data_IF_427363360613
#
_entry.id   IF_427363360613
#
_cell.length_a   1.000
_cell.length_b   1.000
_cell.length_c   1.000
_cell.angle_alpha   90.00
_cell.angle_beta   90.00
_cell.angle_gamma   90.00
#
_symmetry.space_group_name_H-M   'P 1'
#
loop_
_entity.id
_entity.type
_entity.pdbx_description
1 polymer ?
#
# COMPACT_ATOMS: atom_id res chain seq x y z
N UNK A 1 4.78 -19.85 27.12
CA UNK A 1 5.79 -18.44 27.04
C UNK A 1 7.37 -19.05 27.12
N UNK A 2 7.98 -18.41 25.83
CA UNK A 2 9.42 -18.85 25.68
C UNK A 2 10.17 -17.93 26.58
N UNK A 3 11.46 -18.56 26.96
CA UNK A 3 12.59 -17.48 27.38
C UNK A 3 12.65 -16.78 27.20
N UNK A 4 13.19 -15.29 27.93
CA UNK A 4 13.21 -13.83 27.20
C UNK A 4 14.16 -13.66 25.87
N UNK A 5 15.66 -14.67 25.88
CA UNK A 5 16.40 -14.54 24.96
C UNK A 5 15.59 -15.74 23.66
N UNK A 6 15.36 -16.34 23.83
CA UNK A 6 14.58 -17.36 23.00
C UNK A 6 13.47 -16.72 21.95
N UNK A 7 12.73 -15.94 23.04
CA UNK A 7 11.65 -14.66 21.98
C UNK A 7 11.87 -14.23 21.21
N UNK A 8 13.66 -13.41 21.66
CA UNK A 8 13.87 -12.68 20.73
C UNK A 8 14.37 -13.49 19.24
N UNK A 9 14.64 -14.64 19.42
CA UNK A 9 15.65 -15.41 18.13
C UNK A 9 14.00 -15.73 17.43
N UNK A 10 12.64 -16.37 18.11
CA UNK A 10 11.67 -16.88 17.65
C UNK A 10 11.02 -15.53 17.02
N UNK A 11 11.17 -14.12 17.75
CA UNK A 11 10.30 -12.93 17.10
C UNK A 11 11.32 -12.60 15.76
N UNK A 12 12.84 -12.37 15.81
CA UNK A 12 13.45 -12.54 14.58
C UNK A 12 13.15 -13.08 13.34
N UNK A 13 12.92 -14.67 13.23
CA UNK A 13 12.37 -15.49 12.48
C UNK A 13 11.30 -14.95 11.99
N UNK A 14 10.48 -15.06 12.94
CA UNK A 14 9.07 -14.76 12.35
C UNK A 14 8.83 -13.74 11.89
N UNK A 15 10.08 -12.49 11.96
CA UNK A 15 10.04 -10.68 11.07
C UNK A 15 10.60 -11.47 10.31
N UNK A 16 11.78 -12.14 9.80
CA UNK A 16 12.05 -12.59 8.65
C UNK A 16 11.46 -13.52 7.50
N UNK A 17 10.69 -14.06 8.25
CA UNK A 17 9.79 -14.95 6.91
C UNK A 17 8.43 -13.86 6.48
N UNK A 18 7.93 -12.91 7.41
CA UNK A 18 7.19 -12.09 7.08
C UNK A 18 7.43 -10.89 6.18
N UNK A 19 8.81 -10.55 6.24
CA UNK A 19 9.27 -9.66 5.42
C UNK A 19 9.83 -10.14 4.50
N UNK A 20 10.13 -11.01 4.20
CA UNK A 20 11.40 -11.88 3.41
C UNK A 20 10.55 -12.31 2.28
N UNK A 21 9.57 -12.59 2.35
CA UNK A 21 8.60 -12.62 1.13
C UNK A 21 8.17 -11.38 0.46
N UNK A 22 7.83 -10.59 1.27
CA UNK A 22 8.21 -8.61 -0.38
C UNK A 22 9.38 -8.72 -0.93
N UNK A 23 10.65 -8.70 -0.38
CA UNK A 23 11.82 -8.48 -0.72
C UNK A 23 12.42 -9.36 -1.70
N UNK A 24 12.07 -10.81 -1.56
CA UNK A 24 12.30 -12.10 -2.78
C UNK A 24 11.28 -12.26 -3.77
N UNK A 25 9.72 -11.56 -3.33
CA UNK A 25 8.58 -11.50 -4.40
C UNK A 25 8.96 -11.19 -5.71
N UNK A 26 9.09 -10.03 -5.74
CA UNK A 26 8.90 -9.20 -7.03
C UNK A 26 10.25 -9.42 -8.12
N UNK A 27 11.54 -9.86 -7.34
CA UNK A 27 12.44 -10.40 -7.78
C UNK A 27 12.69 -12.03 -8.72
N UNK A 28 11.57 -12.95 -7.99
CA UNK A 28 11.73 -14.25 -8.17
C UNK A 28 10.56 -14.20 -9.40
N UNK A 29 9.62 -12.96 -8.96
CA UNK A 29 8.43 -13.30 -10.23
C UNK A 29 8.69 -12.56 -11.42
N UNK A 30 9.37 -11.40 -11.27
CA UNK A 30 9.91 -11.38 -12.80
C UNK A 30 10.80 -12.32 -13.32
N UNK A 31 12.07 -12.85 -12.39
CA UNK A 31 12.55 -14.14 -13.37
C UNK A 31 11.27 -14.91 -13.69
N UNK A 32 10.52 -15.60 -12.92
CA UNK A 32 9.80 -16.65 -13.64
C UNK A 32 8.68 -16.49 -14.56
N UNK A 33 8.14 -15.19 -14.05
CA UNK A 33 7.64 -14.72 -15.41
C UNK A 33 8.43 -14.60 -17.31
N UNK A 34 9.07 -13.67 -16.97
CA UNK A 34 10.16 -14.13 -17.96
C UNK A 34 10.55 -15.15 -18.59
N UNK A 35 11.07 -16.15 -17.95
CA UNK A 35 11.96 -17.18 -18.16
C UNK A 35 10.71 -18.47 -18.74
N UNK A 36 9.83 -19.07 -18.41
CA UNK A 36 8.82 -20.17 -18.00
C UNK A 36 7.66 -19.41 -18.15
N UNK A 37 6.72 -18.68 -17.76
CA UNK A 37 5.88 -17.95 -18.04
C UNK A 37 5.39 -17.41 -17.31
N UNK A 38 4.11 -16.41 -17.43
CA UNK A 38 3.69 -15.46 -16.07
C UNK A 38 2.66 -16.61 -15.29
N UNK A 39 2.25 -17.89 -15.84
CA UNK A 39 1.81 -18.87 -14.39
C UNK A 39 2.78 -19.00 -13.42
N UNK A 40 3.49 -19.05 -13.76
CA UNK A 40 4.53 -20.09 -12.81
C UNK A 40 4.91 -19.21 -11.60
N UNK A 41 4.38 -18.00 -11.33
CA UNK A 41 4.32 -16.98 -10.46
C UNK A 41 3.25 -17.63 -9.37
N UNK A 42 2.17 -18.70 -9.74
CA UNK A 42 0.90 -18.96 -9.11
C UNK A 42 1.60 -20.49 -8.65
N UNK A 43 2.02 -21.23 -9.87
CA UNK A 43 2.84 -22.51 -9.65
C UNK A 43 3.61 -22.64 -8.25
N UNK A 44 4.72 -21.94 -8.40
CA UNK A 44 5.48 -21.92 -7.06
C UNK A 44 4.95 -21.85 -5.19
N UNK A 45 3.88 -20.89 -5.84
CA UNK A 45 2.92 -20.90 -4.28
C UNK A 45 2.50 -22.33 -3.79
N UNK A 46 2.14 -23.50 -5.07
CA UNK A 46 1.42 -24.16 -4.45
C UNK A 46 2.46 -25.18 -3.84
N UNK A 47 3.89 -25.83 -3.94
CA UNK A 47 4.17 -26.47 -3.18
C UNK A 47 4.63 -25.63 -2.12
N UNK A 48 4.93 -25.07 -1.50
CA UNK A 48 5.10 -23.78 -0.53
C UNK A 48 3.56 -24.01 0.50
N UNK A 49 2.43 -24.06 0.22
CA UNK A 49 1.31 -24.05 0.53
C UNK A 49 1.44 -25.64 1.27
N UNK A 50 1.27 -26.73 0.31
CA UNK A 50 1.33 -28.02 0.86
C UNK A 50 2.21 -27.88 2.43
N UNK A 51 3.83 -28.04 1.51
CA UNK A 51 4.36 -28.29 2.98
C UNK A 51 4.12 -26.86 3.93
N UNK A 52 3.13 -25.92 4.18
CA UNK A 52 3.19 -25.03 5.39
C UNK A 52 1.96 -26.13 5.87
N UNK A 53 1.00 -25.84 5.00
CA UNK A 53 -0.02 -26.88 5.60
C UNK A 53 0.42 -28.11 6.32
N UNK A 54 1.13 -29.21 5.74
CA UNK A 54 1.69 -30.26 6.67
C UNK A 54 2.95 -30.25 7.36
N UNK A 55 3.12 -28.91 7.99
CA UNK A 55 4.07 -28.48 9.01
C UNK A 55 3.30 -28.34 9.84
N UNK A 56 1.82 -27.49 9.65
CA UNK A 56 1.29 -26.53 10.91
C UNK A 56 0.62 -28.45 11.10
N UNK A 57 -0.28 -29.41 10.28
CA UNK A 57 -0.46 -30.55 10.52
C UNK A 57 0.15 -31.33 11.91
N UNK A 58 1.29 -30.97 11.55
CA UNK A 58 2.22 -31.93 12.19
C UNK A 58 3.17 -31.19 13.74
N UNK A 59 3.08 -30.48 13.41
CA UNK A 59 3.93 -29.02 14.73
C UNK A 59 2.56 -28.37 15.60
N UNK A 60 1.70 -27.91 15.49
CA UNK A 60 0.47 -27.12 15.64
C UNK A 60 -0.21 -28.08 16.42
N UNK A 61 -0.22 -28.08 18.03
CA UNK A 61 -1.22 -28.31 18.70
C UNK A 61 -2.61 -27.74 18.94
N UNK A 62 -3.86 -28.47 18.45
CA UNK A 62 -5.05 -27.30 19.05
C UNK A 62 -4.90 -27.21 20.26
N UNK A 63 -5.57 -26.01 19.97
CA UNK A 63 -5.90 -25.35 21.30
C UNK A 63 -7.41 -24.88 21.80
N UNK A 64 -8.03 -25.65 22.81
CA UNK A 64 -9.15 -25.41 22.82
C UNK A 64 -10.26 -23.96 22.51
N UNK A 65 -11.07 -24.23 22.14
CA UNK A 65 -11.92 -22.57 21.35
C UNK A 65 -12.41 -22.37 22.48
N UNK A 66 -11.79 -21.16 22.42
CA UNK A 66 -12.81 -19.67 23.37
C UNK A 66 -13.94 -19.59 22.68
N UNK A 67 -14.98 -20.01 23.57
CA UNK A 67 -16.49 -19.44 22.84
C UNK A 67 -16.82 -17.75 23.31
N UNK A 68 -16.19 -17.09 22.35
CA UNK A 68 -16.61 -15.45 22.72
C UNK A 68 -17.74 -15.15 21.54
N UNK A 69 -18.89 -14.77 22.18
CA UNK A 69 -20.04 -14.32 20.79
C UNK A 69 -19.59 -13.40 20.16
N UNK A 70 -19.67 -13.57 18.98
CA UNK A 70 -19.22 -13.10 18.01
C UNK A 70 -20.50 -11.51 17.63
N UNK A 71 -20.33 -10.59 17.53
CA UNK A 71 -21.17 -9.85 17.15
C UNK A 71 -21.40 -9.97 15.38
N UNK A 72 -22.19 -10.83 15.36
CA UNK A 72 -22.85 -10.89 13.69
C UNK A 72 -23.44 -9.47 12.65
N UNK A 73 -24.35 -8.50 14.18
CA UNK A 73 -24.54 -7.48 13.46
C UNK A 73 -23.55 -6.51 13.25
N UNK A 74 -22.93 -5.92 14.32
CA UNK A 74 -21.72 -5.01 13.74
C UNK A 74 -20.88 -5.99 12.78
N UNK A 75 -20.78 -6.78 12.47
CA UNK A 75 -19.99 -7.69 11.49
C UNK A 75 -20.55 -6.55 9.50
N UNK A 76 -21.65 -6.94 9.84
CA UNK A 76 -22.15 -7.13 8.62
C UNK A 76 -22.12 -5.50 8.53
N UNK A 77 -22.77 -4.30 9.31
CA UNK A 77 -23.02 -3.11 8.92
C UNK A 77 -21.46 -2.58 8.91
N UNK A 78 -20.06 -3.43 9.51
CA UNK A 78 -19.14 -3.09 9.33
C UNK A 78 -18.74 -3.25 7.96
N UNK A 79 -18.91 -4.33 7.33
CA UNK A 79 -18.80 -5.17 6.07
C UNK A 79 -19.31 -4.67 4.81
N UNK A 80 -20.83 -4.44 5.35
CA UNK A 80 -21.45 -3.36 3.73
C UNK A 80 -21.24 -1.93 3.79
N UNK A 81 -20.48 -1.30 4.97
CA UNK A 81 -20.21 0.27 4.79
C UNK A 81 -18.22 0.07 4.08
N UNK A 82 -18.16 -0.74 4.47
CA UNK A 82 -16.19 -0.91 3.93
C UNK A 82 -16.36 -1.27 2.77
N UNK A 83 -17.21 -1.74 2.28
CA UNK A 83 -17.14 -2.80 0.44
C UNK A 83 -17.80 -1.52 0.17
N UNK A 84 -18.76 -0.83 0.04
CA UNK A 84 -19.28 0.06 -0.12
C UNK A 84 -18.56 1.65 -0.37
N UNK A 85 -17.52 1.84 0.72
CA UNK A 85 -16.79 2.75 0.47
C UNK A 85 -15.49 2.40 -0.34
N UNK A 86 -15.08 1.17 0.06
CA UNK A 86 -14.24 1.03 -1.44
C UNK A 86 -14.13 0.59 -2.72
N UNK A 87 -15.48 0.48 -2.60
CA UNK A 87 -15.98 0.68 -4.18
C UNK A 87 -16.53 1.91 -4.76
N UNK A 88 -16.86 2.41 -4.40
CA UNK A 88 -16.80 3.99 -4.30
C UNK A 88 -15.81 5.29 -4.25
N UNK A 89 -14.46 4.12 -3.97
CA UNK A 89 -13.21 5.11 -4.08
C UNK A 89 -12.84 4.46 -5.17
N UNK A 90 -12.23 3.68 -5.29
CA UNK A 90 -11.83 2.69 -6.44
C UNK A 90 -12.31 2.76 -7.63
N UNK A 91 -13.68 3.06 -8.28
CA UNK A 91 -14.60 2.88 -9.32
C UNK A 91 -14.55 4.49 -9.29
N UNK A 92 -14.94 5.18 -8.53
CA UNK A 92 -15.44 6.78 -8.30
C UNK A 92 -15.12 7.54 -9.11
N UNK A 93 -13.69 7.60 -9.72
CA UNK A 93 -13.14 8.04 -10.96
C UNK A 93 -13.20 7.56 -12.37
N UNK A 94 -13.58 6.04 -12.23
CA UNK A 94 -13.63 5.37 -13.90
C UNK A 94 -15.38 5.88 -14.17
N UNK A 95 -16.08 5.80 -13.00
CA UNK A 95 -17.55 6.02 -13.69
C UNK A 95 -18.00 7.57 -12.73
N UNK A 96 -16.96 8.43 -13.39
CA UNK A 96 -17.35 9.96 -13.07
C UNK A 96 -18.04 10.12 -12.00
N UNK A 97 -17.55 9.62 -11.03
CA UNK A 97 -18.02 9.98 -9.60
C UNK A 97 -19.71 10.26 -9.67
N UNK A 98 -20.52 11.54 -8.90
CA UNK A 98 -21.40 11.46 -8.96
C UNK A 98 -22.51 11.44 -10.52
N UNK A 99 -21.90 11.85 -11.45
CA UNK A 99 -22.78 11.50 -12.66
C UNK A 99 -22.56 10.01 -12.91
N UNK A 100 -22.33 9.10 -11.84
CA UNK A 100 -22.79 7.81 -12.25
C UNK A 100 -24.04 7.60 -11.10
N UNK A 101 -25.36 6.86 -11.51
CA UNK A 101 -26.07 6.02 -10.59
C UNK A 101 -25.51 5.25 -9.31
N UNK A 102 -24.32 4.14 -10.09
CA UNK A 102 -24.00 3.01 -9.29
C UNK A 102 -23.39 3.70 -8.18
N UNK A 103 -22.42 4.84 -8.58
CA UNK A 103 -21.46 5.75 -7.54
C UNK A 103 -22.07 6.37 -6.48
N UNK A 104 -23.79 7.05 -6.53
CA UNK A 104 -24.48 8.02 -5.68
C UNK A 104 -25.35 6.53 -4.96
N UNK A 105 -25.51 5.59 -5.52
CA UNK A 105 -26.38 4.90 -4.39
C UNK A 105 -24.99 3.64 -3.65
N UNK A 106 -23.99 3.66 -4.09
CA UNK A 106 -22.88 3.50 -3.22
C UNK A 106 -22.36 4.11 -2.25
N UNK A 107 -22.69 5.50 -2.23
CA UNK A 107 -22.48 6.87 -1.22
C UNK A 107 -23.31 6.75 -0.19
N UNK A 108 -24.94 6.41 -0.89
CA UNK A 108 -25.96 6.69 0.09
C UNK A 108 -25.82 5.03 1.13
N UNK A 109 -25.33 4.15 0.43
CA UNK A 109 -25.20 2.87 1.29
C UNK A 109 -24.21 2.93 2.00
N UNK A 110 -23.26 3.53 1.78
CA UNK A 110 -21.98 4.08 2.61
C UNK A 110 -22.24 4.62 3.78
N UNK A 111 -22.89 5.83 3.53
CA UNK A 111 -23.22 7.02 4.28
C UNK A 111 -24.14 6.24 5.55
N UNK A 112 -25.50 6.05 5.30
CA UNK A 112 -26.21 4.77 5.65
C UNK A 112 -25.61 3.71 7.09
N UNK A 113 -24.99 3.01 6.12
CA UNK A 113 -24.56 1.87 7.17
C UNK A 113 -23.23 2.69 8.08
N UNK A 114 -22.12 3.35 7.17
CA UNK A 114 -21.23 4.47 8.80
C UNK A 114 -21.92 4.87 10.06
N UNK A 115 -23.33 5.47 9.40
CA UNK A 115 -23.90 6.00 10.69
C UNK A 115 -24.46 5.02 11.44
N UNK A 116 -25.19 4.15 10.86
CA UNK A 116 -25.66 2.76 11.86
C UNK A 116 -24.91 2.33 12.23
N UNK A 117 -23.59 2.10 12.13
CA UNK A 117 -22.67 1.27 12.55
C UNK A 117 -21.71 2.31 14.01
N UNK A 118 -21.96 3.94 13.47
CA UNK A 118 -21.53 4.31 14.40
C UNK A 118 -22.06 4.58 15.74
N UNK A 119 -23.68 5.12 15.57
CA UNK A 119 -24.49 5.19 16.58
C UNK A 119 -24.77 3.59 17.25
N UNK A 120 -25.08 2.65 16.84
CA UNK A 120 -24.64 1.46 17.16
C UNK A 120 -23.06 1.35 18.26
N UNK A 121 -22.20 1.46 17.77
CA UNK A 121 -21.22 1.79 18.36
C UNK A 121 -21.11 2.78 19.89
N UNK A 122 -21.89 3.47 19.53
CA UNK A 122 -22.16 4.67 20.76
C UNK A 122 -23.03 4.54 21.71
N UNK A 123 -23.99 3.45 21.29
CA UNK A 123 -25.02 2.97 22.00
C UNK A 123 -24.37 1.40 23.31
N UNK A 124 -23.79 0.57 22.09
CA UNK A 124 -23.08 -0.61 23.05
C UNK A 124 -21.89 -0.64 23.54
N UNK A 125 -21.51 0.43 23.00
CA UNK A 125 -20.33 0.70 23.77
C UNK A 125 -18.93 -0.76 23.57
N UNK A 126 -18.71 -0.79 24.97
CA UNK A 126 -17.67 -1.99 24.33
C UNK A 126 -18.03 -3.38 23.97
N UNK A 127 -19.12 -3.83 23.77
CA UNK A 127 -19.34 -4.83 23.39
C UNK A 127 -19.85 -5.14 21.57
N UNK A 128 -19.49 -3.65 21.11
CA UNK A 128 -19.37 -3.82 19.60
C UNK A 128 -18.00 -4.57 19.15
N UNK A 129 -18.21 -4.69 17.55
CA UNK A 129 -17.19 -5.48 17.12
C UNK A 129 -16.13 -4.67 17.52
N UNK A 130 -16.07 -3.62 17.25
CA UNK A 130 -14.86 -2.54 17.03
C UNK A 130 -15.49 -1.82 18.74
N UNK A 131 -14.24 -1.71 19.45
CA UNK A 131 -14.49 -0.77 21.10
C UNK A 131 -13.71 0.58 20.20
N UNK A 132 -14.40 1.30 20.08
CA UNK A 132 -14.70 2.79 19.39
C UNK A 132 -14.13 3.53 20.71
N UNK A 133 -13.83 3.03 21.95
CA UNK A 133 -12.98 3.78 22.63
C UNK A 133 -11.71 4.04 22.63
N UNK A 134 -10.87 2.78 22.04
CA UNK A 134 -9.70 2.73 21.90
C UNK A 134 -9.50 4.19 21.13
N UNK A 135 -10.05 4.79 20.34
CA UNK A 135 -9.86 5.83 19.43
C UNK A 135 -9.84 7.05 20.36
N UNK A 136 -10.39 6.84 21.83
CA UNK A 136 -10.10 7.83 22.14
C UNK A 136 -8.59 8.44 23.35
N UNK A 137 -7.93 7.19 22.81
CA UNK A 137 -6.63 7.47 23.40
C UNK A 137 -6.13 8.18 22.18
N UNK A 138 -4.96 9.50 22.57
CA UNK A 138 -4.71 10.07 21.32
C UNK A 138 -3.22 9.19 20.52
N UNK A 139 -2.68 8.64 21.76
CA UNK A 139 -1.54 8.14 20.98
C UNK A 139 -1.44 6.98 20.15
N UNK A 140 -3.08 5.95 20.70
CA UNK A 140 -3.60 5.10 19.53
C UNK A 140 -3.73 5.51 18.62
N UNK A 141 -4.81 6.80 18.20
CA UNK A 141 -5.44 7.17 17.30
C UNK A 141 -4.33 7.84 16.39
N UNK A 142 -3.51 8.61 17.14
CA UNK A 142 -2.21 9.02 16.21
C UNK A 142 -1.47 7.97 15.53
N UNK A 143 -0.85 7.32 16.47
CA UNK A 143 0.11 6.09 15.62
C UNK A 143 -0.61 5.13 14.32
N UNK A 144 -2.18 5.21 14.87
CA UNK A 144 -2.64 4.14 13.60
C UNK A 144 -3.22 5.07 12.00
N UNK A 145 -3.14 6.37 12.72
CA UNK A 145 -3.81 7.06 11.51
C UNK A 145 -2.52 7.38 10.75
N UNK A 146 -1.23 7.56 11.38
CA UNK A 146 0.29 7.29 10.70
C UNK A 146 0.82 6.20 9.75
N UNK A 147 0.02 5.21 10.70
CA UNK A 147 0.29 3.38 10.08
C UNK A 147 -0.68 4.13 8.77
N UNK A 148 -1.90 3.95 8.71
CA UNK A 148 -2.75 3.95 7.74
C UNK A 148 -2.05 4.58 6.43
N UNK A 149 -0.91 6.15 6.36
CA UNK A 149 -0.81 6.79 5.94
C UNK A 149 0.83 6.26 5.45
N UNK A 150 2.04 5.75 6.07
CA UNK A 150 2.53 4.89 5.61
C UNK A 150 2.33 3.62 4.86
N UNK A 151 1.35 2.88 5.31
CA UNK A 151 0.77 2.27 4.35
C UNK A 151 0.39 2.31 3.22
N UNK A 152 -0.33 3.42 2.53
CA UNK A 152 -0.62 4.45 1.80
C UNK A 152 0.25 4.37 0.67
N UNK A 153 1.46 4.91 1.26
CA UNK A 153 2.40 5.47 0.54
C UNK A 153 3.32 4.03 0.04
N UNK A 154 3.12 3.12 0.61
CA UNK A 154 3.93 1.71 0.67
C UNK A 154 3.26 1.22 -0.74
N UNK A 155 1.49 1.04 -0.93
CA UNK A 155 0.93 0.42 -1.78
C UNK A 155 1.23 1.88 -2.77
N UNK A 156 1.27 2.99 -2.64
CA UNK A 156 1.71 3.62 -3.90
C UNK A 156 2.52 3.56 -4.54
N UNK A 157 3.65 3.34 -3.86
CA UNK A 157 4.99 3.39 -4.47
C UNK A 157 5.10 1.62 -5.22
N UNK A 158 4.67 0.78 -4.55
CA UNK A 158 4.66 -0.54 -5.10
C UNK A 158 3.79 -0.67 -6.24
N UNK A 159 2.63 -0.17 -7.11
CA UNK A 159 1.96 0.56 -8.02
C UNK A 159 2.41 0.70 -9.06
N UNK A 160 2.88 2.23 -8.92
CA UNK A 160 3.65 3.02 -9.46
C UNK A 160 5.15 2.94 -10.19
N UNK A 161 5.90 2.17 -9.51
CA UNK A 161 7.41 1.91 -9.84
C UNK A 161 7.40 0.92 -11.21
N UNK A 162 5.95 0.02 -10.71
CA UNK A 162 6.25 -1.39 -12.36
C UNK A 162 5.70 -0.34 -12.90
N UNK A 163 4.44 0.15 -12.70
CA UNK A 163 4.12 1.17 -14.00
C UNK A 163 5.31 1.85 -14.80
N UNK A 164 5.60 2.86 -14.12
CA UNK A 164 6.93 3.61 -14.51
C UNK A 164 8.24 2.78 -15.73
N UNK A 165 8.40 1.65 -14.78
CA UNK A 165 9.79 0.82 -14.86
C UNK A 165 9.58 -0.08 -16.31
N UNK A 166 8.09 -0.78 -16.52
CA UNK A 166 7.62 -0.95 -17.71
C UNK A 166 7.22 -0.96 -18.30
N UNK A 167 6.20 0.39 -18.22
CA UNK A 167 5.36 0.91 -19.56
C UNK A 167 5.81 2.56 -20.17
N UNK A 168 6.58 2.93 -19.36
CA UNK A 168 7.15 4.18 -19.57
C UNK A 168 8.69 4.07 -19.82
N UNK A 169 9.57 3.44 -18.88
CA UNK A 169 10.94 2.95 -19.94
C UNK A 169 11.23 2.21 -20.55
N UNK A 170 9.74 1.11 -20.50
CA UNK A 170 10.05 -0.51 -21.61
C UNK A 170 11.42 -1.16 -20.76
N UNK A 171 11.66 -0.98 -19.78
CA UNK A 171 12.69 -2.22 -18.81
C UNK A 171 11.99 -3.65 -18.99
N UNK A 172 13.23 -4.51 -18.95
CA UNK A 172 13.01 -5.44 -19.09
C UNK A 172 12.54 -6.33 -17.31
N UNK A 173 11.72 -7.04 -17.87
CA UNK A 173 10.54 -7.42 -16.60
C UNK A 173 11.46 -7.89 -15.23
N UNK A 174 12.78 -8.89 -15.72
CA UNK A 174 13.49 -9.21 -14.97
C UNK A 174 14.43 -7.98 -14.22
N UNK A 175 14.74 -6.49 -14.74
CA UNK A 175 15.61 -5.88 -14.28
C UNK A 175 14.60 -4.76 -13.32
N UNK A 176 13.14 -4.43 -13.83
CA UNK A 176 11.92 -4.05 -13.12
C UNK A 176 12.58 -5.16 -11.87
N UNK A 177 11.81 -6.35 -11.87
CA UNK A 177 12.11 -7.20 -10.72
C UNK A 177 13.11 -6.99 -9.68
N UNK A 178 14.15 -6.96 -10.12
CA UNK A 178 15.53 -7.02 -9.43
C UNK A 178 15.71 -5.46 -8.97
N UNK A 179 15.02 -4.35 -9.27
CA UNK A 179 15.12 -2.85 -8.62
C UNK A 179 13.98 -2.88 -7.98
N UNK A 180 13.06 -3.77 -7.80
CA UNK A 180 11.74 -3.54 -6.91
C UNK A 180 12.43 -4.33 -5.63
N UNK A 181 12.80 -5.61 -5.95
CA UNK A 181 13.63 -6.60 -4.90
C UNK A 181 14.30 -5.81 -4.12
N UNK A 182 15.15 -5.48 -4.78
CA UNK A 182 16.35 -4.16 -4.38
C UNK A 182 15.43 -3.23 -2.97
N UNK A 183 14.51 -2.80 -3.47
CA UNK A 183 13.37 -1.60 -2.52
C UNK A 183 12.97 -2.82 -1.17
N UNK A 184 12.79 -4.19 -1.65
CA UNK A 184 12.82 -4.72 -0.41
C UNK A 184 13.76 -5.05 0.05
N UNK A 185 14.84 -5.93 -0.11
CA UNK A 185 15.71 -5.99 0.53
C UNK A 185 15.89 -4.95 1.58
N UNK A 186 15.92 -3.58 1.28
CA UNK A 186 16.21 -2.56 2.22
C UNK A 186 15.29 -2.54 3.18
N UNK A 187 14.05 -2.47 2.57
CA UNK A 187 12.53 -2.44 3.65
C UNK A 187 13.05 -3.84 4.71
N UNK A 188 13.65 -4.42 4.25
CA UNK A 188 14.02 -6.03 5.69
C UNK A 188 14.87 -4.96 6.18
N UNK A 189 16.04 -4.40 6.09
CA UNK A 189 17.00 -4.06 6.65
C UNK A 189 16.31 -3.41 7.44
N UNK A 190 15.31 -2.18 6.92
CA UNK A 190 14.74 -1.63 7.93
C UNK A 190 14.11 -1.47 8.92
N UNK A 191 13.38 -2.67 9.11
CA UNK A 191 12.11 -3.42 9.58
C UNK A 191 13.41 -4.36 10.88
N UNK A 192 13.94 -4.95 10.23
CA UNK A 192 14.87 -5.13 11.09
C UNK A 192 15.87 -4.74 12.00
N UNK A 193 16.42 -3.43 11.23
CA UNK A 193 16.83 -2.22 12.55
C UNK A 193 16.37 -1.72 13.60
N UNK A 194 14.89 -1.55 13.02
CA UNK A 194 13.60 -0.82 13.76
C UNK A 194 13.81 -0.89 15.21
N UNK A 195 13.48 -2.11 15.96
CA UNK A 195 13.34 -2.33 17.13
C UNK A 195 14.76 -2.49 17.73
N UNK A 196 16.12 -2.59 17.05
CA UNK A 196 17.16 -2.14 18.06
C UNK A 196 17.40 -0.66 18.12
N UNK A 197 16.98 0.32 16.79
CA UNK A 197 17.17 1.33 17.12
C UNK A 197 16.19 2.37 17.92
N UNK A 198 15.17 1.65 18.12
CA UNK A 198 14.11 1.87 19.16
C UNK A 198 14.83 1.60 20.48
N UNK A 199 15.41 0.67 20.81
CA UNK A 199 16.29 0.31 22.07
C UNK A 199 17.38 1.12 22.69
N UNK A 200 18.15 2.05 21.27
CA UNK A 200 19.10 2.56 21.35
C UNK A 200 19.19 4.15 21.87
N UNK A 201 18.49 4.80 20.89
CA UNK A 201 17.90 5.60 20.79
C UNK A 201 16.44 6.50 20.94
N UNK A 202 15.81 5.54 21.88
CA UNK A 202 14.59 5.65 22.16
C UNK A 202 13.55 5.93 20.74
N UNK A 203 12.05 5.50 20.71
CA UNK A 203 11.10 5.76 20.13
C UNK A 203 11.02 6.92 18.61
N UNK A 204 11.17 7.80 19.50
CA UNK A 204 10.90 8.99 19.08
C UNK A 204 12.40 9.63 18.15
N UNK A 205 13.26 9.72 18.63
CA UNK A 205 14.79 10.18 17.70
C UNK A 205 14.50 8.80 16.33
N UNK A 206 14.21 7.50 16.85
CA UNK A 206 14.12 6.20 15.62
C UNK A 206 13.06 6.74 14.60
N UNK A 207 12.10 7.57 14.92
CA UNK A 207 11.06 7.93 14.20
C UNK A 207 11.19 8.78 13.10
N UNK A 208 12.37 10.41 13.55
CA UNK A 208 12.84 11.39 13.32
C UNK A 208 13.94 10.55 12.10
N UNK A 209 14.62 9.61 12.28
CA UNK A 209 15.68 9.11 11.19
C UNK A 209 15.01 8.21 10.07
N UNK A 210 13.82 7.77 10.35
CA UNK A 210 12.71 7.04 9.31
C UNK A 210 12.42 8.19 8.74
N UNK A 211 12.23 9.47 9.37
CA UNK A 211 11.13 10.29 8.26
C UNK A 211 12.49 10.75 7.67
N UNK A 212 13.86 11.30 7.81
CA UNK A 212 14.98 11.60 7.42
C UNK A 212 15.20 10.71 6.06
N UNK A 213 15.16 9.52 6.28
CA UNK A 213 15.33 8.50 5.01
C UNK A 213 14.27 8.51 3.88
N UNK A 214 12.73 8.68 4.58
CA UNK A 214 11.54 8.87 3.59
C UNK A 214 11.81 10.35 2.87
N UNK A 215 11.79 11.23 3.87
CA UNK A 215 12.67 12.41 2.88
C UNK A 215 13.59 12.73 1.91
N UNK A 216 14.47 12.03 1.78
CA UNK A 216 15.43 11.54 0.64
C UNK A 216 15.23 10.96 -0.26
N UNK A 217 14.40 9.86 -0.01
CA UNK A 217 14.47 8.92 -0.80
C UNK A 217 13.08 9.64 -1.39
N UNK A 218 11.93 10.11 -1.03
CA UNK A 218 11.26 10.86 -2.14
C UNK A 218 11.46 11.83 -2.90
N UNK A 219 12.52 13.16 -1.95
CA UNK A 219 12.78 13.87 -2.77
C UNK A 219 13.85 13.51 -3.95
N UNK A 220 14.73 12.21 -3.87
CA UNK A 220 15.45 11.71 -5.11
C UNK A 220 14.19 11.25 -6.15
N UNK A 221 13.49 10.43 -5.76
CA UNK A 221 12.19 9.98 -6.70
C UNK A 221 11.85 11.02 -7.45
N UNK A 222 11.55 12.52 -6.85
CA UNK A 222 11.62 13.42 -7.82
C UNK A 222 12.55 13.96 -8.49
N UNK A 223 13.47 14.08 -8.83
CA UNK A 223 14.51 13.92 -9.72
C UNK A 223 15.24 12.78 -10.46
N UNK A 224 14.14 11.80 -10.83
CA UNK A 224 13.80 10.90 -11.47
C UNK A 224 13.60 11.19 -12.84
N UNK A 225 14.43 11.45 -13.88
CA UNK A 225 14.33 11.55 -15.24
C UNK A 225 14.56 10.64 -15.76
N UNK A 226 13.56 10.45 -17.53
CA UNK A 226 13.97 9.29 -18.65
C UNK A 226 15.00 8.87 -18.88
N UNK A 227 16.23 9.70 -18.50
CA UNK A 227 17.67 9.01 -18.81
C UNK A 227 18.20 8.36 -17.15
N UNK A 228 17.35 8.37 -16.35
CA UNK A 228 18.01 7.63 -15.47
C UNK A 228 17.67 6.80 -14.64
N UNK A 229 19.37 5.50 -14.61
CA UNK A 229 19.78 4.40 -15.12
C UNK A 229 18.99 3.80 -13.77
N UNK A 230 18.97 2.33 -13.79
CA UNK A 230 18.33 1.25 -12.65
C UNK A 230 18.74 1.50 -11.14
N UNK A 231 20.33 1.87 -10.93
CA UNK A 231 20.73 2.50 -9.96
C UNK A 231 20.40 3.76 -9.00
N UNK A 232 19.72 4.33 -9.92
CA UNK A 232 19.26 5.75 -9.15
C UNK A 232 17.86 5.49 -8.61
N UNK A 233 17.32 5.03 -9.20
CA UNK A 233 15.84 4.20 -9.10
C UNK A 233 15.62 3.47 -8.08
N UNK A 234 16.46 2.88 -8.11
CA UNK A 234 17.44 1.64 -6.85
C UNK A 234 17.18 2.42 -5.79
N UNK A 235 18.53 3.01 -5.55
CA UNK A 235 18.57 4.09 -4.33
C UNK A 235 17.57 4.49 -3.72
N UNK A 236 17.10 5.51 -4.94
CA UNK A 236 15.72 6.44 -4.67
C UNK A 236 14.72 5.54 -3.62
N UNK A 237 13.85 4.49 -3.90
CA UNK A 237 13.18 3.38 -3.54
C UNK A 237 13.87 2.55 -2.47
N UNK A 238 15.08 2.52 -2.42
CA UNK A 238 15.70 1.55 -0.98
C UNK A 238 15.67 2.52 -0.44
N UNK A 239 15.76 3.67 -0.09
CA UNK A 239 15.90 5.11 1.04
C UNK A 239 14.27 4.95 1.50
N UNK A 240 13.02 5.03 0.51
CA UNK A 240 11.75 5.02 0.80
C UNK A 240 11.63 3.96 1.20
N UNK A 241 11.73 2.53 1.26
CA UNK A 241 11.28 1.27 1.44
C UNK A 241 11.73 1.26 3.14
N UNK A 242 13.12 1.41 3.38
CA UNK A 242 14.07 1.32 4.45
C UNK A 242 13.27 1.75 5.54
N UNK A 243 13.28 3.62 5.12
CA UNK A 243 12.64 4.78 5.96
C UNK A 243 11.00 4.03 6.69
N UNK A 244 10.24 3.78 5.48
CA UNK A 244 8.97 2.95 6.12
C UNK A 244 9.02 1.79 6.63
N UNK A 245 9.90 0.85 6.33
CA UNK A 245 9.50 -0.17 7.19
C UNK A 245 10.66 -0.07 8.44
N UNK A 246 12.29 0.82 8.55
CA UNK A 246 12.09 1.40 9.96
C UNK A 246 11.31 1.66 10.86
N UNK A 247 10.13 2.75 10.01
CA UNK A 247 9.16 3.43 10.50
C UNK A 247 8.23 2.28 10.97
N UNK A 248 7.80 1.13 10.84
CA UNK A 248 6.44 0.50 10.94
C UNK A 248 6.52 -0.08 12.30
N UNK A 249 7.95 -1.15 12.44
CA UNK A 249 7.72 -1.83 13.99
C UNK A 249 7.68 -0.59 15.18
N UNK A 250 8.50 0.60 15.24
CA UNK A 250 8.45 1.86 15.75
C UNK A 250 6.82 2.46 15.65
N UNK A 251 6.34 2.53 15.28
CA UNK A 251 4.51 3.12 15.36
C UNK A 251 4.04 1.92 15.73
N UNK A 252 4.05 1.12 15.35
CA UNK A 252 3.33 -0.46 16.22
C UNK A 252 3.73 -0.26 17.36
N UNK A 253 4.40 -0.56 18.13
CA UNK A 253 5.30 -0.70 19.24
C UNK A 253 4.56 0.43 20.18
N UNK A 254 4.47 2.14 19.24
CA UNK A 254 4.37 3.35 20.38
C UNK A 254 2.70 3.17 20.20
N UNK A 255 1.81 2.72 19.33
CA UNK A 255 0.20 2.31 19.36
C UNK A 255 -0.18 1.79 20.66
N UNK A 256 0.15 0.46 20.61
CA UNK A 256 -0.02 -0.50 22.04
C UNK A 256 0.32 -0.29 23.22
N UNK A 257 1.50 1.26 23.50
CA UNK A 257 2.45 1.51 24.56
C UNK A 257 1.37 1.91 26.11
N UNK A 258 -0.15 2.49 25.77
CA UNK A 258 -1.21 3.30 26.39
C UNK A 258 -1.68 2.27 26.89
N UNK A 259 -1.56 1.02 25.81
CA UNK A 259 -3.33 0.55 25.95
C UNK A 259 -3.22 -0.59 27.08
N UNK A 260 -4.02 -1.41 28.03
CA UNK A 260 -3.73 -2.34 28.80
C UNK A 260 -4.23 -3.83 28.44
N UNK A 261 -3.54 -4.86 28.57
CA UNK A 261 -3.63 -5.67 28.52
C UNK A 261 -4.84 -6.52 28.25
N UNK A 262 -5.87 -6.19 28.55
CA UNK A 262 -7.21 -7.01 27.97
C UNK A 262 -7.45 -5.98 26.66
N UNK A 263 -6.79 -5.02 26.29
CA UNK A 263 -7.26 -4.50 24.94
C UNK A 263 -6.35 -4.69 24.19
N UNK A 264 -5.63 -5.25 24.07
CA UNK A 264 -4.37 -5.47 23.14
C UNK A 264 -4.85 -6.63 21.81
N UNK A 265 -5.77 -7.47 22.27
CA UNK A 265 -6.48 -8.17 21.42
C UNK A 265 -7.47 -7.24 20.16
N UNK A 266 -8.12 -6.46 20.46
CA UNK A 266 -9.23 -5.63 20.26
C UNK A 266 -8.13 -4.26 19.32
N UNK A 267 -7.11 -3.82 20.16
CA UNK A 267 -6.57 -2.68 19.51
C UNK A 267 -5.62 -2.71 18.25
N UNK A 268 -5.10 -4.52 18.45
CA UNK A 268 -4.59 -4.99 17.22
C UNK A 268 -6.05 -5.27 16.28
N UNK A 269 -6.56 -6.01 16.12
CA UNK A 269 -8.14 -5.50 15.47
C UNK A 269 -8.03 -4.58 14.51
N UNK A 270 -8.41 -2.95 15.27
CA UNK A 270 -8.73 -2.17 15.16
C UNK A 270 -7.60 -1.72 14.12
N UNK A 271 -6.27 -1.57 14.81
CA UNK A 271 -5.46 -1.18 14.12
C UNK A 271 -4.85 -1.88 12.71
N UNK A 272 -4.99 -2.82 13.22
CA UNK A 272 -4.77 -3.50 11.49
C UNK A 272 -6.00 -2.97 10.34
N UNK A 273 -6.80 -3.38 10.82
CA UNK A 273 -7.99 -2.12 9.98
C UNK A 273 -7.77 -1.26 9.26
N UNK A 274 -7.56 -0.27 10.54
CA UNK A 274 -7.47 1.15 10.04
C UNK A 274 -6.39 1.30 8.95
N UNK A 275 -5.20 -0.10 9.38
CA UNK A 275 -4.11 0.10 8.51
C UNK A 275 -4.86 -0.09 7.03
N UNK A 276 -5.28 -1.53 6.67
CA UNK A 276 -5.88 -2.16 5.91
C UNK A 276 -6.46 -0.78 5.19
N UNK A 277 -7.30 -0.28 5.42
CA UNK A 277 -8.12 0.84 4.66
C UNK A 277 -7.22 1.64 4.45
N UNK A 278 -6.26 2.49 5.01
CA UNK A 278 -5.36 3.02 4.94
C UNK A 278 -4.35 2.95 3.39
N UNK A 279 -4.17 1.50 2.80
CA UNK A 279 -3.81 0.99 2.01
C UNK A 279 -4.57 0.79 0.61
N UNK A 280 -5.91 1.23 0.27
CA UNK A 280 -6.65 1.32 -0.07
C UNK A 280 -6.93 3.05 -0.86
N UNK A 281 -6.91 3.52 0.50
CA UNK A 281 -7.43 5.39 0.17
C UNK A 281 -6.04 5.39 -0.71
N UNK A 282 -5.25 5.10 -0.46
CA UNK A 282 -3.22 5.24 -1.20
C UNK A 282 -3.57 4.91 -2.57
N UNK A 283 -4.18 4.05 -2.39
CA UNK A 283 -4.16 3.64 -4.51
C UNK A 283 -4.92 4.62 -4.89
N UNK A 284 -6.12 4.44 -5.04
CA UNK A 284 -7.39 5.54 -5.05
C UNK A 284 -6.28 6.83 -5.22
N UNK A 285 -5.92 7.60 -4.14
CA UNK A 285 -5.63 8.73 -4.00
C UNK A 285 -4.66 8.99 -5.06
N UNK A 286 -3.57 7.87 -5.40
CA UNK A 286 -2.52 8.10 -6.51
C UNK A 286 -2.94 7.89 -7.71
N UNK A 287 -3.79 7.18 -7.79
CA UNK A 287 -4.54 6.80 -9.45
C UNK A 287 -5.49 7.78 -9.58
N UNK A 288 -6.17 8.65 -8.88
CA UNK A 288 -6.61 10.31 -9.39
C UNK A 288 -5.86 11.03 -10.04
N UNK A 289 -4.60 10.67 -8.57
CA UNK A 289 -3.09 12.06 -9.14
C UNK A 289 -3.43 11.81 -10.55
N UNK A 290 -2.77 10.34 -10.77
CA UNK A 290 -2.17 10.03 -12.22
C UNK A 290 -3.09 10.71 -13.15
N UNK A 291 -4.40 10.23 -13.44
CA UNK A 291 -5.30 10.65 -14.27
C UNK A 291 -5.70 11.53 -14.27
N UNK A 292 -5.74 12.71 -13.63
CA UNK A 292 -5.50 14.23 -13.44
C UNK A 292 -4.45 14.69 -14.32
N UNK A 293 -3.48 14.14 -13.74
CA UNK A 293 -2.18 14.20 -14.38
C UNK A 293 -1.57 14.45 -15.94
N UNK A 294 -2.11 12.96 -16.10
CA UNK A 294 -1.89 12.37 -17.37
C UNK A 294 -3.31 13.72 -18.17
N UNK A 295 -4.65 13.77 -17.76
CA UNK A 295 -5.51 14.63 -18.60
C UNK A 295 -4.81 15.81 -18.92
N UNK A 296 -3.88 16.78 -18.06
CA UNK A 296 -3.57 18.10 -17.79
C UNK A 296 -2.24 18.08 -18.95
N UNK A 297 -1.58 17.26 -18.65
CA UNK A 297 -0.23 17.05 -19.95
C UNK A 297 -0.67 16.60 -21.50
N UNK A 298 -1.81 16.13 -21.28
CA UNK A 298 -3.00 15.27 -22.56
C UNK A 298 -2.96 16.89 -23.09
N UNK A 299 -3.91 17.43 -22.51
CA UNK A 299 -4.70 18.70 -22.94
C UNK A 299 -3.40 19.63 -23.66
N UNK A 300 -2.49 19.79 -22.31
CA UNK A 300 -1.28 20.52 -23.06
C UNK A 300 -0.64 20.43 -24.06
N UNK A 301 -0.04 18.53 -24.18
CA UNK A 301 0.55 19.11 -25.68
C UNK A 301 -0.44 18.64 -26.25
N UNK A 302 -1.52 18.38 -26.77
CA UNK A 302 -2.53 18.56 -28.17
C UNK A 302 -3.01 19.63 -28.04
N UNK A 303 -2.58 21.00 -27.22
CA UNK A 303 -2.53 21.99 -27.75
C UNK A 303 -1.09 22.59 -28.17
N UNK A 304 -0.08 21.67 -28.43
CA UNK A 304 1.23 21.89 -29.19
C UNK A 304 0.60 21.60 -30.58
N UNK A 305 -0.33 20.47 -30.67
CA UNK A 305 -0.49 19.55 -32.08
C UNK A 305 -1.64 20.50 -32.69
N UNK A 306 -1.55 22.09 -32.59
CA UNK A 306 -2.46 22.98 -33.52
C UNK A 306 -1.64 23.07 -35.14
N UNK A 307 -2.36 23.15 -35.67
CA UNK A 307 -1.92 23.52 -37.02
C UNK A 307 -1.47 25.03 -37.36
N UNK A 308 -1.08 25.72 -36.52
CA UNK A 308 -0.45 26.60 -36.22
C UNK A 308 0.85 26.99 -35.76
N UNK A 309 1.13 25.52 -35.25
CA UNK A 309 2.13 25.34 -35.23
C UNK A 309 3.28 25.34 -35.94
N UNK A 310 4.27 25.95 -35.89
CA UNK A 310 5.53 26.05 -36.51
C UNK A 310 6.32 24.33 -36.90
N UNK A 311 6.52 24.07 -35.73
CA UNK A 311 7.40 22.28 -35.15
C UNK A 311 6.51 21.73 -35.94
N UNK A 312 5.10 21.65 -36.04
CA UNK A 312 3.96 20.28 -37.15
C UNK A 312 3.85 20.81 -38.23
N UNK A 313 4.01 21.77 -38.99
CA UNK A 313 3.95 22.21 -40.36
C UNK A 313 5.31 21.27 -40.68
N UNK A 314 6.96 21.69 -40.40
CA UNK A 314 7.86 21.02 -40.66
C UNK A 314 7.95 19.51 -40.49
N UNK A 315 6.96 18.78 -39.33
CA UNK A 315 6.95 17.05 -39.39
C UNK A 315 5.98 16.90 -40.64
N UNK A 316 4.94 17.49 -41.26
CA UNK A 316 4.42 17.28 -42.01
C UNK A 316 4.26 17.01 -43.28
N UNK A 317 4.81 17.71 -43.25
CA UNK A 317 5.63 18.26 -44.80
C UNK A 317 7.05 17.33 -45.54
N UNK A 318 7.40 16.87 -43.99
CA UNK A 318 8.68 15.84 -44.73
C UNK A 318 8.16 14.42 -45.33
N UNK A 319 6.76 13.91 -45.02
CA UNK A 319 6.09 12.92 -45.45
C UNK A 319 4.77 13.71 -46.78
N UNK A 320 5.03 14.67 -46.72
CA UNK A 320 4.19 14.68 -47.96
C UNK A 320 2.46 15.01 -47.69
N UNK A 321 2.29 15.40 -46.09
CA UNK A 321 1.13 15.17 -45.65
C UNK A 321 0.51 16.30 -45.72
N UNK A 322 -0.25 16.77 -46.48
CA UNK A 322 -1.05 18.41 -46.46
C UNK A 322 -2.21 18.42 -45.33
N UNK A 323 -1.89 19.26 -44.63
CA UNK A 323 -3.54 19.32 -43.38
C UNK A 323 -4.73 19.32 -44.18
N UNK A 324 -5.18 18.16 -44.21
CA UNK A 324 -6.62 19.07 -44.86
C UNK A 324 -6.95 20.15 -44.73
N UNK A 325 -7.41 20.85 -45.51
CA UNK A 325 -8.24 22.14 -44.91
C UNK A 325 -9.83 21.90 -45.42
N UNK A 326 -10.05 21.23 -44.01
CA UNK A 326 -11.62 21.17 -44.58
C UNK A 326 -12.09 20.59 -42.55
N UNK A 327 -12.15 21.39 -41.78
CA UNK A 327 -13.41 21.49 -40.58
C UNK A 327 -13.42 23.03 -39.76
N UNK A 328 -13.62 23.73 -41.03
CA UNK A 328 -13.73 25.15 -40.73
C UNK A 328 -15.39 25.19 -41.23
N UNK A 329 -16.11 25.10 -41.19
CA UNK A 329 -17.72 25.05 -41.15
C UNK A 329 -18.93 23.72 -41.18
N UNK A 330 -19.27 24.16 -40.44
CA UNK A 330 -20.68 23.12 -39.97
C UNK A 330 -20.85 23.18 -38.21
#
# INVERSE_FOLDING_TARGET
>A
AYPKEQRTRVLSLWVMGVMGGPAVGPALGGYLAQTLDWRWVFWVNLPIGIISVLLILSFVRPVPPRRESTDFRGLILLIVWVVSLQILLNRGNELDWFGSREIVFLGITCATFALAFFLRGALIGAQNIINLQLLRDWNFTACTLLMAILGSLLLALMILTPMLLIEYYRWEIVTAGMVIGGFGIMGLAGGVLSPRLGSLLGIRPALMIACLFLALGWYLFSRINLYSGPAEILLSGALVEFGLMLAYPLLAAQAFANLRPEQHDEGAGLFNFVKTLGFSFGVTFVEILMYRGNQSNWNEYAGFIALTNPGLGGFLGGPGIEPASGMAGA
#
